data_IF_342390390539
#
_entry.id   IF_342390390539
#
_cell.length_a   1.000
_cell.length_b   1.000
_cell.length_c   1.000
_cell.angle_alpha   90.00
_cell.angle_beta   90.00
_cell.angle_gamma   90.00
#
_symmetry.space_group_name_H-M   'P 1'
#
loop_
_entity.id
_entity.type
_entity.pdbx_description
1 polymer ?
#
# COMPACT_ATOMS: atom_id res chain seq x y z
N UNK A 1 -38.30 28.74 30.33
CA UNK A 1 -38.44 29.48 29.87
C UNK A 1 -37.38 29.95 29.94
N UNK A 2 -36.59 29.33 29.31
CA UNK A 2 -35.05 29.95 29.24
C UNK A 2 -34.86 29.17 27.73
N UNK A 3 -33.62 29.61 26.88
CA UNK A 3 -33.12 30.94 26.43
C UNK A 3 -32.52 30.68 25.37
N UNK A 4 -33.30 32.30 24.49
CA UNK A 4 -33.12 32.40 22.83
C UNK A 4 -31.61 33.13 22.76
N UNK A 5 -31.37 31.79 22.40
CA UNK A 5 -29.71 31.94 21.57
C UNK A 5 -30.02 32.78 20.01
N UNK A 6 -30.03 33.80 19.80
CA UNK A 6 -29.71 34.61 19.27
C UNK A 6 -28.60 34.36 18.49
N UNK A 7 -29.27 34.26 16.69
CA UNK A 7 -28.45 33.82 15.35
C UNK A 7 -26.75 33.96 15.36
N UNK A 8 -26.12 35.46 15.94
CA UNK A 8 -24.68 35.60 16.24
C UNK A 8 -24.15 34.78 16.43
N UNK A 9 -24.44 34.09 17.29
CA UNK A 9 -23.66 32.99 18.43
C UNK A 9 -22.62 31.85 17.61
N UNK A 10 -23.54 31.45 16.51
CA UNK A 10 -23.15 30.03 15.56
C UNK A 10 -21.85 30.44 14.65
N UNK A 11 -21.65 31.96 15.07
CA UNK A 11 -20.45 31.65 13.43
C UNK A 11 -19.07 31.87 14.39
N UNK A 12 -18.48 31.54 15.43
CA UNK A 12 -17.54 31.23 16.21
C UNK A 12 -16.81 30.10 17.00
N UNK A 13 -17.49 29.03 16.50
CA UNK A 13 -16.90 27.31 16.69
C UNK A 13 -16.41 27.48 14.94
N UNK A 14 -14.72 26.93 15.55
CA UNK A 14 -14.22 26.55 13.97
C UNK A 14 -15.14 25.11 14.29
N UNK A 15 -15.53 24.41 13.35
CA UNK A 15 -16.30 23.59 13.26
C UNK A 15 -14.71 22.26 13.10
N UNK A 16 -15.22 21.24 13.76
CA UNK A 16 -14.22 19.96 13.98
C UNK A 16 -13.92 19.89 12.65
N UNK A 17 -13.00 20.51 12.05
CA UNK A 17 -12.52 20.48 10.55
C UNK A 17 -12.32 19.05 10.78
N UNK A 18 -13.28 17.49 10.75
CA UNK A 18 -13.36 16.26 10.37
C UNK A 18 -11.57 15.92 10.08
N UNK A 19 -11.01 15.25 10.54
CA UNK A 19 -9.98 14.17 9.95
C UNK A 19 -10.30 13.89 9.06
N UNK A 20 -9.56 15.32 7.84
CA UNK A 20 -9.11 15.30 6.33
C UNK A 20 -8.85 13.95 6.09
N UNK A 21 -9.81 13.06 5.63
CA UNK A 21 -10.02 11.79 4.97
C UNK A 21 -9.78 12.72 3.74
N UNK A 22 -8.23 12.70 3.60
CA UNK A 22 -7.58 13.43 2.20
C UNK A 22 -6.87 12.76 1.24
N UNK A 23 -8.10 11.00 1.47
CA UNK A 23 -7.97 10.34 0.17
C UNK A 23 -9.69 9.29 -0.32
N UNK A 24 -9.89 10.45 -0.56
CA UNK A 24 -10.90 10.06 -1.79
C UNK A 24 -9.44 9.14 -1.93
N UNK A 25 -9.99 7.57 -2.60
CA UNK A 25 -9.34 6.43 -2.79
C UNK A 25 -8.90 7.33 -3.83
N UNK A 26 -7.48 7.28 -4.26
CA UNK A 26 -6.61 7.59 -5.70
C UNK A 26 -7.74 6.61 -6.73
N UNK A 27 -8.26 7.09 -7.68
CA UNK A 27 -8.68 5.93 -8.81
C UNK A 27 -7.79 4.53 -8.70
N UNK A 28 -6.79 5.17 -8.84
CA UNK A 28 -5.38 4.11 -9.37
C UNK A 28 -4.88 3.18 -7.85
N UNK A 29 -5.27 3.81 -6.41
CA UNK A 29 -5.50 2.96 -5.55
C UNK A 29 -5.61 1.32 -5.60
N UNK A 30 -4.60 0.65 -5.12
CA UNK A 30 -4.38 -0.98 -5.49
C UNK A 30 -5.53 -1.62 -4.44
N UNK A 31 -5.96 -0.63 -3.25
CA UNK A 31 -6.54 -1.58 -2.58
C UNK A 31 -8.43 -1.58 -2.56
N UNK A 32 -8.51 -0.22 -2.49
CA UNK A 32 -9.49 0.66 -2.74
C UNK A 32 -9.89 1.56 -3.95
N UNK A 33 -9.17 1.67 -5.09
CA UNK A 33 -9.41 2.30 -6.30
C UNK A 33 -9.88 1.31 -7.31
N UNK A 34 -10.37 1.92 -8.60
CA UNK A 34 -10.88 1.28 -9.72
C UNK A 34 -10.57 1.11 -10.64
N UNK A 35 -9.45 1.85 -11.24
CA UNK A 35 -8.87 2.45 -12.61
C UNK A 35 -7.58 1.57 -12.26
N UNK A 36 -6.98 1.78 -13.69
CA UNK A 36 -5.94 1.11 -13.97
C UNK A 36 -4.87 0.76 -13.24
N UNK A 37 -4.04 -0.48 -13.32
CA UNK A 37 -2.72 -0.33 -11.94
C UNK A 37 -1.77 0.19 -12.81
N UNK A 38 -1.32 1.22 -13.41
CA UNK A 38 0.00 2.16 -13.67
C UNK A 38 1.34 1.46 -13.32
N UNK A 39 2.59 1.57 -14.21
CA UNK A 39 3.70 1.41 -13.61
C UNK A 39 4.07 2.19 -12.49
N UNK A 40 3.82 3.20 -12.20
CA UNK A 40 4.12 4.02 -11.35
C UNK A 40 3.31 3.54 -9.67
N UNK A 41 1.86 3.25 -9.98
CA UNK A 41 1.76 2.43 -9.10
C UNK A 41 2.02 1.10 -8.44
N UNK A 42 2.25 0.52 -9.79
CA UNK A 42 3.25 -0.43 -8.80
C UNK A 42 4.42 -0.64 -8.52
N UNK A 43 5.06 0.42 -8.58
CA UNK A 43 6.81 1.13 -7.78
C UNK A 43 6.07 1.11 -6.54
N UNK A 44 5.20 2.28 -6.34
CA UNK A 44 4.75 3.02 -4.90
C UNK A 44 4.05 1.82 -4.20
N UNK A 45 3.63 1.09 -4.74
CA UNK A 45 3.11 -0.50 -4.59
C UNK A 45 4.29 -1.28 -3.61
N UNK A 46 5.47 -1.08 -3.49
CA UNK A 46 6.54 -2.14 -3.24
C UNK A 46 6.74 -0.87 -1.45
N UNK A 47 6.53 0.46 -1.77
CA UNK A 47 6.49 1.19 -0.81
C UNK A 47 5.49 1.39 0.50
N UNK A 48 4.32 1.45 -0.06
CA UNK A 48 2.94 1.46 0.65
C UNK A 48 2.80 0.38 1.36
N UNK A 49 2.56 -1.12 0.22
CA UNK A 49 2.43 -2.21 0.66
C UNK A 49 3.20 -3.05 0.44
N UNK A 50 4.67 -3.33 1.03
CA UNK A 50 5.52 -4.36 0.93
C UNK A 50 5.49 -6.16 0.98
N UNK A 51 4.62 -5.49 2.18
CA UNK A 51 4.10 -7.07 2.97
C UNK A 51 3.04 -8.10 1.46
N UNK A 52 1.97 -7.03 1.44
CA UNK A 52 1.28 -7.31 -0.04
C UNK A 52 1.68 -7.73 -1.73
N UNK A 53 2.85 -6.81 -1.74
CA UNK A 53 3.79 -7.51 -2.72
C UNK A 53 4.58 -8.80 -2.81
N UNK A 54 4.83 -8.85 -1.49
CA UNK A 54 5.59 -10.30 -0.93
C UNK A 54 4.44 -11.63 -1.19
N UNK A 55 3.20 -11.43 -0.62
CA UNK A 55 2.46 -12.01 -0.76
C UNK A 55 2.52 -12.51 -2.24
N UNK A 56 1.84 -11.96 -2.95
CA UNK A 56 1.72 -11.98 -4.58
C UNK A 56 3.05 -12.56 -5.15
N UNK A 57 4.18 -12.19 -5.28
CA UNK A 57 5.39 -12.77 -5.47
C UNK A 57 5.56 -14.27 -4.85
N UNK A 58 5.84 -14.31 -4.09
CA UNK A 58 5.85 -15.60 -3.51
C UNK A 58 4.52 -16.72 -3.20
N UNK A 59 3.59 -15.88 -3.41
CA UNK A 59 1.59 -16.82 -3.51
C UNK A 59 1.89 -17.67 -1.86
N UNK A 60 2.53 -16.87 -0.91
CA UNK A 60 2.53 -17.22 0.21
C UNK A 60 1.71 -15.88 1.15
N UNK A 61 1.18 -16.79 2.32
CA UNK A 61 1.31 -15.41 3.14
C UNK A 61 2.48 -15.35 4.15
N UNK A 62 3.00 -14.57 5.08
CA UNK A 62 3.76 -14.08 6.01
C UNK A 62 3.89 -15.27 7.06
N UNK A 63 3.28 -16.27 7.39
CA UNK A 63 3.11 -17.41 8.27
C UNK A 63 3.60 -18.40 7.17
N UNK A 64 4.16 -18.26 6.11
CA UNK A 64 4.48 -19.72 5.11
C UNK A 64 3.27 -20.16 4.65
N UNK A 65 1.97 -20.31 5.08
CA UNK A 65 0.95 -20.95 4.47
C UNK A 65 0.27 -20.30 3.32
N UNK A 66 -0.12 -21.44 2.64
CA UNK A 66 -1.07 -21.24 1.15
C UNK A 66 -1.78 -19.61 1.50
N UNK A 67 -2.19 -18.95 0.76
CA UNK A 67 -2.56 -18.05 0.64
C UNK A 67 -3.94 -17.77 0.25
N UNK A 68 -4.87 -17.28 1.91
CA UNK A 68 -6.31 -17.75 1.82
C UNK A 68 -7.34 -17.07 0.69
N UNK A 69 -8.24 -17.22 0.71
CA UNK A 69 -9.35 -17.60 -0.62
C UNK A 69 -9.63 -15.53 -0.95
N UNK A 70 -9.47 -15.03 -0.02
CA UNK A 70 -10.05 -13.07 0.24
C UNK A 70 -8.22 -12.73 -0.28
N UNK A 71 -7.44 -13.24 0.22
CA UNK A 71 -6.19 -12.33 -0.37
C UNK A 71 -6.02 -12.68 -2.06
N UNK A 72 -6.15 -13.98 -2.35
CA UNK A 72 -6.04 -14.47 -3.34
C UNK A 72 -7.07 -13.86 -4.43
N UNK A 73 -8.07 -13.25 -4.02
CA UNK A 73 -9.62 -12.47 -4.52
C UNK A 73 -8.74 -11.25 -5.10
N UNK A 74 -8.00 -10.58 -3.90
CA UNK A 74 -7.56 -9.27 -4.37
C UNK A 74 -6.36 -9.38 -4.96
N UNK A 75 -5.36 -10.56 -5.13
CA UNK A 75 -4.34 -10.33 -6.21
C UNK A 75 -5.30 -11.21 -7.52
N UNK A 76 -6.63 -11.40 -7.98
CA UNK A 76 -7.02 -11.45 -9.15
C UNK A 76 -7.64 -10.13 -9.74
N UNK A 77 -7.88 -9.30 -8.66
CA UNK A 77 -8.64 -7.74 -9.10
C UNK A 77 -7.37 -7.44 -9.79
N UNK A 78 -6.28 -7.60 -8.98
CA UNK A 78 -4.52 -6.71 -8.97
C UNK A 78 -4.39 -7.04 -10.84
N UNK A 79 -4.55 -8.41 -11.33
CA UNK A 79 -4.29 -9.03 -12.19
C UNK A 79 -4.90 -8.70 -13.10
N UNK A 80 -6.86 -8.22 -13.00
CA UNK A 80 -7.46 -7.65 -13.99
C UNK A 80 -7.38 -6.12 -14.35
N UNK A 81 -6.91 -5.49 -13.09
CA UNK A 81 -6.48 -4.30 -13.28
C UNK A 81 -5.10 -3.57 -13.88
N UNK A 82 -4.68 -4.62 -14.60
CA UNK A 82 -3.57 -4.48 -15.44
C UNK A 82 -2.03 -4.95 -14.30
N UNK A 83 -2.17 -5.27 -13.56
CA UNK A 83 -0.90 -5.51 -13.09
C UNK A 83 -0.46 -6.68 -13.13
N UNK A 84 0.93 -6.91 -14.01
CA UNK A 84 1.87 -8.28 -14.23
C UNK A 84 2.61 -8.32 -13.15
N UNK A 85 2.77 -9.71 -12.98
CA UNK A 85 3.92 -10.62 -11.95
C UNK A 85 5.18 -10.34 -12.38
N UNK A 86 5.16 -10.35 -13.29
CA UNK A 86 6.86 -9.95 -14.14
C UNK A 86 7.10 -8.52 -13.79
N UNK A 87 6.60 -7.38 -14.31
CA UNK A 87 6.75 -6.30 -14.17
C UNK A 87 7.25 -5.65 -12.99
N UNK A 88 5.88 -6.00 -11.63
CA UNK A 88 6.33 -5.90 -10.66
C UNK A 88 7.38 -6.94 -9.59
N UNK A 89 7.88 -8.02 -10.19
CA UNK A 89 8.66 -8.89 -9.80
C UNK A 89 9.79 -7.78 -10.33
N UNK A 90 10.21 -7.61 -11.68
CA UNK A 90 11.02 -6.64 -11.48
C UNK A 90 11.47 -5.43 -11.38
N UNK A 91 10.65 -5.04 -10.65
CA UNK A 91 10.62 -3.49 -9.92
C UNK A 91 10.86 -3.38 -8.70
N UNK A 92 10.59 -4.53 -8.22
CA UNK A 92 10.78 -5.73 -6.77
C UNK A 92 12.07 -5.03 -6.46
N UNK A 93 12.46 -6.33 -7.18
CA UNK A 93 14.32 -6.61 -7.10
C UNK A 93 15.01 -6.01 -7.51
N UNK A 94 14.47 -4.89 -8.43
CA UNK A 94 15.16 -4.05 -8.74
C UNK A 94 15.53 -2.39 -7.75
N UNK A 95 14.49 -2.62 -6.83
CA UNK A 95 14.40 -2.13 -5.98
C UNK A 95 14.97 -2.15 -4.44
N UNK A 96 15.28 -3.96 -4.44
CA UNK A 96 15.84 -4.52 -3.42
C UNK A 96 17.11 -4.53 -3.48
N UNK A 97 17.79 -4.63 -4.99
CA UNK A 97 19.08 -4.77 -5.31
C UNK A 97 19.40 -5.99 -5.23
N UNK A 98 18.36 -7.31 -5.87
CA UNK A 98 18.73 -8.21 -5.91
C UNK A 98 18.56 -9.29 -7.22
N UNK A 99 19.97 -9.03 -7.75
CA UNK A 99 19.93 -8.91 -9.36
C UNK A 99 19.97 -10.84 -9.61
N UNK A 100 19.88 -12.03 -8.48
CA UNK A 100 19.71 -13.13 -8.76
C UNK A 100 18.32 -13.26 -8.54
N UNK A 101 17.74 -12.69 -7.79
CA UNK A 101 15.60 -12.81 -7.66
C UNK A 101 16.11 -12.98 -6.02
N UNK A 102 14.35 -13.26 -5.70
CA UNK A 102 13.96 -13.30 -4.59
C UNK A 102 14.74 -13.88 -3.53
N UNK A 103 15.56 -13.77 -2.40
CA UNK A 103 16.48 -14.64 -1.72
C UNK A 103 15.45 -15.92 -0.97
N UNK A 104 16.02 -17.03 -1.16
CA UNK A 104 15.50 -18.05 0.01
C UNK A 104 15.43 -17.91 1.44
N UNK A 105 15.23 -16.79 1.87
CA UNK A 105 14.70 -16.64 2.68
C UNK A 105 13.36 -16.68 3.51
N UNK A 106 13.06 -16.92 4.69
CA UNK A 106 11.59 -16.48 5.04
C UNK A 106 10.90 -15.22 5.01
N UNK A 107 9.79 -15.66 4.80
CA UNK A 107 8.35 -14.19 4.62
C UNK A 107 8.95 -12.54 5.42
N UNK A 108 9.01 -13.30 6.49
CA UNK A 108 9.41 -11.78 7.59
C UNK A 108 10.35 -11.61 7.76
N UNK A 109 11.73 -12.29 6.75
CA UNK A 109 12.54 -11.80 7.43
C UNK A 109 12.86 -11.37 5.23
N UNK A 110 12.71 -11.60 4.65
CA UNK A 110 12.33 -10.97 3.53
C UNK A 110 11.66 -9.24 3.69
N UNK A 111 10.38 -9.09 4.56
CA UNK A 111 9.39 -7.94 5.03
C UNK A 111 10.38 -7.47 5.50
N UNK A 112 11.38 -7.87 6.24
CA UNK A 112 12.24 -7.15 7.14
C UNK A 112 12.71 -6.27 6.45
N UNK A 113 13.94 -6.71 5.55
CA UNK A 113 14.85 -6.44 4.39
C UNK A 113 14.09 -5.43 3.89
N UNK A 114 13.03 -5.61 3.41
CA UNK A 114 12.23 -4.75 2.54
C UNK A 114 11.99 -3.23 3.15
N UNK A 115 11.52 -3.55 4.06
CA UNK A 115 10.91 -2.78 5.52
C UNK A 115 12.26 -1.70 5.71
N UNK A 116 13.49 -2.11 5.97
CA UNK A 116 14.86 -1.78 6.25
C UNK A 116 15.21 -0.84 5.16
N UNK A 117 15.17 -1.55 3.67
CA UNK A 117 15.38 -0.49 2.38
C UNK A 117 14.39 0.43 2.29
N UNK A 118 13.26 0.28 2.52
CA UNK A 118 12.64 1.67 2.73
C UNK A 118 12.53 2.64 3.91
N UNK A 119 12.75 2.06 5.02
CA UNK A 119 12.90 2.87 5.83
C UNK A 119 14.39 4.12 5.70
N UNK A 120 15.62 3.38 5.09
CA UNK A 120 16.83 3.84 4.61
C UNK A 120 16.66 5.05 3.26
N UNK A 121 15.69 4.54 2.94
CA UNK A 121 15.30 5.32 1.41
C UNK A 121 15.35 6.92 1.64
N UNK A 122 14.10 7.06 3.07
CA UNK A 122 13.79 8.10 3.73
C UNK A 122 15.01 8.53 4.49
N UNK A 123 16.76 8.29 4.78
CA UNK A 123 17.44 9.25 5.12
C UNK A 123 18.10 9.67 4.29
N UNK A 124 18.35 11.26 4.14
CA UNK A 124 19.39 11.97 3.44
C UNK A 124 20.89 11.80 4.01
N UNK A 125 21.46 10.99 2.84
CA UNK A 125 22.63 10.64 3.15
C UNK A 125 23.90 11.61 3.36
N UNK A 126 23.54 12.20 5.11
CA UNK A 126 24.64 12.32 5.66
C UNK A 126 26.34 12.94 4.84
#
# INVERSE_FOLDING_TARGET
>A
MADTLTPEMREGMPEPEGYRVNSIPDENDIVFGKGPITEETARNMILDYPDSVLKFLQGKDLDERPLSPDISGIHAIWRERGLRKDILQKYFLHFMDWPDGIPSATMLDLLSDVRDKIRNLGKPKK
#
